data_IF_934499556555
#
_entry.id   IF_934499556555
#
_cell.length_a   1.000
_cell.length_b   1.000
_cell.length_c   1.000
_cell.angle_alpha   90.00
_cell.angle_beta   90.00
_cell.angle_gamma   90.00
#
_symmetry.space_group_name_H-M   'P 1'
#
loop_
_entity.id
_entity.type
_entity.pdbx_description
1 polymer ?
#
# COMPACT_ATOMS: atom_id res chain seq x y z
N UNK A 1 40.03 -11.63 -34.19
CA UNK A 1 39.11 -12.03 -32.91
C UNK A 1 37.59 -12.94 -33.03
N UNK A 2 37.88 -14.29 -32.63
CA UNK A 2 36.61 -15.29 -32.57
C UNK A 2 35.63 -14.55 -31.71
N UNK A 3 34.51 -14.33 -32.63
CA UNK A 3 33.16 -13.64 -31.97
C UNK A 3 32.99 -15.04 -31.08
N UNK A 4 32.86 -15.32 -29.82
CA UNK A 4 32.92 -16.22 -29.45
C UNK A 4 30.87 -16.25 -28.84
N UNK A 5 30.09 -16.04 -30.14
CA UNK A 5 28.98 -16.27 -29.70
C UNK A 5 28.37 -16.90 -28.18
N UNK A 6 27.73 -16.27 -27.53
CA UNK A 6 26.97 -16.71 -26.18
C UNK A 6 26.55 -17.76 -26.34
N UNK A 7 26.33 -19.17 -25.85
CA UNK A 7 25.85 -20.10 -26.02
C UNK A 7 23.98 -20.12 -26.04
N UNK A 8 22.99 -20.42 -27.36
CA UNK A 8 22.11 -20.05 -27.29
C UNK A 8 21.38 -20.88 -25.90
N UNK A 9 21.84 -21.50 -25.33
CA UNK A 9 21.87 -22.14 -23.73
C UNK A 9 21.79 -20.86 -22.60
N UNK A 10 22.65 -20.67 -22.61
CA UNK A 10 23.09 -19.77 -21.92
C UNK A 10 21.88 -18.06 -22.12
N UNK A 11 21.69 -17.83 -23.58
CA UNK A 11 20.62 -16.77 -23.56
C UNK A 11 19.46 -17.09 -22.79
N UNK A 12 19.11 -17.98 -23.39
CA UNK A 12 17.89 -18.60 -23.22
C UNK A 12 17.64 -18.53 -21.54
N UNK A 13 18.20 -19.11 -20.35
CA UNK A 13 18.87 -18.91 -19.04
C UNK A 13 18.91 -17.63 -18.84
N UNK A 14 19.58 -16.64 -19.75
CA UNK A 14 19.80 -14.91 -19.01
C UNK A 14 18.15 -14.37 -19.11
N UNK A 15 17.50 -14.58 -20.48
CA UNK A 15 16.10 -14.19 -20.64
C UNK A 15 15.25 -15.01 -19.73
N UNK A 16 15.24 -15.89 -19.31
CA UNK A 16 14.51 -16.54 -18.49
C UNK A 16 14.54 -15.82 -16.61
N UNK A 17 15.85 -15.72 -16.45
CA UNK A 17 16.18 -15.16 -15.40
C UNK A 17 15.77 -13.78 -15.19
N UNK A 18 16.14 -12.62 -16.01
CA UNK A 18 15.87 -12.01 -16.10
C UNK A 18 14.38 -11.31 -16.26
N UNK A 19 13.41 -11.94 -16.92
CA UNK A 19 12.18 -11.90 -17.01
C UNK A 19 11.22 -11.81 -15.42
N UNK A 20 11.99 -12.99 -14.93
CA UNK A 20 11.20 -13.80 -13.38
C UNK A 20 11.96 -12.83 -12.27
N UNK A 21 12.84 -11.95 -12.73
CA UNK A 21 13.41 -11.26 -11.13
C UNK A 21 12.61 -9.86 -12.02
N UNK A 22 12.15 -9.34 -13.24
CA UNK A 22 11.19 -8.27 -13.24
C UNK A 22 9.79 -8.53 -13.14
N UNK A 23 9.58 -9.81 -12.81
CA UNK A 23 7.69 -10.07 -12.76
C UNK A 23 8.41 -9.98 -11.31
N UNK A 24 8.92 -10.74 -10.75
CA UNK A 24 8.92 -10.35 -8.80
C UNK A 24 9.07 -8.94 -8.60
N UNK A 25 9.99 -8.19 -9.16
CA UNK A 25 9.89 -6.89 -9.03
C UNK A 25 8.47 -6.10 -9.15
N UNK A 26 8.20 -6.71 -10.75
CA UNK A 26 6.80 -5.81 -10.82
C UNK A 26 5.67 -6.34 -10.01
N UNK A 27 5.57 -7.52 -9.40
CA UNK A 27 4.90 -8.01 -8.22
C UNK A 27 5.18 -6.61 -7.04
N UNK A 28 6.16 -7.25 -6.65
CA UNK A 28 6.57 -5.98 -5.46
C UNK A 28 5.79 -4.84 -5.47
N UNK A 29 6.12 -4.15 -6.59
CA UNK A 29 5.98 -2.83 -6.92
C UNK A 29 4.30 -2.60 -6.92
N UNK A 30 3.65 -3.36 -7.62
CA UNK A 30 1.92 -3.31 -7.48
C UNK A 30 1.31 -3.81 -5.73
N UNK A 31 2.21 -4.69 -5.33
CA UNK A 31 1.58 -5.20 -3.65
C UNK A 31 2.14 -4.13 -2.89
N UNK A 32 3.39 -3.29 -2.90
CA UNK A 32 3.80 -1.93 -2.30
C UNK A 32 2.57 -1.20 -2.80
N UNK A 33 2.31 -0.92 -3.82
CA UNK A 33 1.10 0.12 -4.73
C UNK A 33 0.18 0.21 -3.52
N UNK A 34 -0.32 -1.08 -3.90
CA UNK A 34 -1.75 -1.29 -3.73
C UNK A 34 -1.79 -1.10 -1.75
N UNK A 35 -0.88 -1.57 -1.18
CA UNK A 35 -0.81 -1.13 0.81
C UNK A 35 -0.97 0.17 0.51
N UNK A 36 0.44 1.22 0.20
CA UNK A 36 0.69 2.69 0.39
C UNK A 36 -0.96 3.26 -0.23
N UNK A 37 -1.70 2.85 -1.09
CA UNK A 37 -3.03 3.65 -1.90
C UNK A 37 -4.20 3.68 -1.01
N UNK A 38 -4.46 1.96 -0.06
CA UNK A 38 -5.15 1.96 0.73
C UNK A 38 -5.43 2.24 2.15
N UNK A 39 -3.78 2.58 2.67
CA UNK A 39 -2.90 3.55 3.85
C UNK A 39 -3.98 4.77 3.07
N UNK A 40 -3.25 5.35 1.92
CA UNK A 40 -3.81 6.85 2.01
C UNK A 40 -5.19 7.03 1.45
N UNK A 41 -5.80 5.99 1.01
CA UNK A 41 -6.98 6.49 0.92
C UNK A 41 -8.30 6.33 2.32
N UNK A 42 -8.12 5.65 3.37
CA UNK A 42 -8.09 5.99 4.62
C UNK A 42 -7.30 6.23 5.77
N UNK A 43 -6.40 7.03 5.36
CA UNK A 43 -5.53 7.89 6.49
C UNK A 43 -6.55 9.07 6.65
N UNK A 44 -6.35 9.90 8.12
CA UNK A 44 -7.04 10.90 8.11
C UNK A 44 -5.70 11.92 7.97
N UNK A 45 -4.71 11.35 7.29
CA UNK A 45 -3.53 12.84 6.71
C UNK A 45 -4.11 13.21 5.27
N UNK A 46 -4.41 12.31 4.58
CA UNK A 46 -4.27 12.45 2.90
C UNK A 46 -5.81 12.94 2.84
N UNK A 47 -6.53 13.76 2.05
CA UNK A 47 -7.16 14.61 1.27
C UNK A 47 -8.17 13.81 0.67
N UNK A 48 -7.90 12.13 0.59
CA UNK A 48 -8.93 11.45 0.03
C UNK A 48 -9.36 10.62 1.08
N UNK A 49 -9.49 10.30 2.07
CA UNK A 49 -10.13 10.27 2.94
C UNK A 49 -11.38 10.95 3.18
N UNK A 50 -12.70 10.31 2.58
CA UNK A 50 -14.02 10.80 2.93
C UNK A 50 -14.69 10.43 4.16
N UNK A 51 -14.49 9.55 5.25
CA UNK A 51 -14.64 8.96 6.47
C UNK A 51 -13.51 9.75 7.22
N UNK A 52 -12.99 10.88 7.19
CA UNK A 52 -12.28 11.64 8.01
C UNK A 52 -12.43 11.60 9.29
N UNK A 53 -12.04 11.58 10.64
CA UNK A 53 -12.60 11.71 11.94
C UNK A 53 -12.39 13.06 11.68
N UNK A 54 -13.23 13.56 11.43
CA UNK A 54 -13.56 15.24 11.90
C UNK A 54 -13.52 15.51 13.14
N UNK A 55 -12.96 15.70 14.08
CA UNK A 55 -13.09 16.22 15.08
C UNK A 55 -13.99 17.61 15.24
N UNK A 56 -15.00 17.19 15.26
CA UNK A 56 -16.42 18.38 15.85
C UNK A 56 -15.85 18.43 16.84
N UNK A 57 -16.21 19.32 17.28
CA UNK A 57 -16.70 19.81 19.07
C UNK A 57 -17.89 19.64 19.50
N UNK A 58 -18.68 19.29 18.75
CA UNK A 58 -19.78 18.73 18.74
C UNK A 58 -20.00 17.04 19.33
N UNK A 59 -19.35 16.57 18.32
CA UNK A 59 -19.15 14.97 18.58
C UNK A 59 -18.42 14.55 19.72
N UNK A 60 -17.29 15.55 20.09
CA UNK A 60 -17.03 15.41 21.39
C UNK A 60 -17.34 15.77 22.44
N UNK A 61 -18.08 16.53 22.51
CA UNK A 61 -19.08 17.35 23.82
C UNK A 61 -20.27 16.26 23.49
N UNK A 62 -21.01 15.70 22.64
CA UNK A 62 -21.94 14.25 22.42
C UNK A 62 -21.52 13.19 23.40
N UNK A 63 -20.42 13.04 22.90
CA UNK A 63 -19.56 11.48 23.32
C UNK A 63 -19.11 11.60 24.87
N UNK A 64 -18.65 12.88 25.57
CA UNK A 64 -18.52 13.08 26.90
C UNK A 64 -19.78 13.27 27.77
N UNK A 65 -20.84 13.79 27.15
CA UNK A 65 -22.11 13.89 27.50
C UNK A 65 -23.01 12.59 27.99
N UNK A 66 -22.91 11.39 26.87
CA UNK A 66 -23.32 10.35 26.67
C UNK A 66 -22.54 9.43 28.02
N UNK A 67 -21.14 9.46 28.09
CA UNK A 67 -20.27 8.77 28.86
C UNK A 67 -20.67 9.47 30.67
N UNK A 68 -20.96 10.64 30.67
CA UNK A 68 -21.63 11.02 31.86
C UNK A 68 -22.96 10.49 32.52
N UNK A 69 -23.60 10.24 31.04
CA UNK A 69 -24.87 9.40 31.52
C UNK A 69 -25.10 8.23 32.17
N UNK A 70 -24.13 7.39 31.11
CA UNK A 70 -24.00 5.83 31.33
C UNK A 70 -23.25 5.52 33.00
N UNK A 71 -22.54 6.65 33.38
CA UNK A 71 -21.78 6.85 34.90
C UNK A 71 -22.55 7.03 36.08
N UNK A 72 -23.60 7.20 35.57
CA UNK A 72 -24.95 7.96 36.46
C UNK A 72 -25.74 6.59 36.72
N UNK A 73 -26.06 6.26 35.81
CA UNK A 73 -26.64 4.51 36.37
C UNK A 73 -26.06 3.16 36.69
#
# INVERSE_FOLDING_TARGET
>A
MASSKIPLSVRITDMVHRGTVLGLVGICVVGIGSITFNIYANSDFARMNKNKLAFLKEQYDQARTANDEEADK
#
